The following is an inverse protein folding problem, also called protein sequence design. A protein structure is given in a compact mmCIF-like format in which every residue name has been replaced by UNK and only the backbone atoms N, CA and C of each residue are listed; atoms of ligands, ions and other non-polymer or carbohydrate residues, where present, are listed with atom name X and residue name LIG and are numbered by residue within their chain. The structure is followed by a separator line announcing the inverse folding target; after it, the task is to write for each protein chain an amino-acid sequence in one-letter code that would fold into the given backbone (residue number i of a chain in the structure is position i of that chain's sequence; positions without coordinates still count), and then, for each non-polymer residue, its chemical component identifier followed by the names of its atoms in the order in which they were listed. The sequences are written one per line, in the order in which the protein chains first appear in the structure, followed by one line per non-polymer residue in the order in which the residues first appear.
data_IF_486533445799
#
_entry.id   IF_486533445799
#
_cell.length_a   1.000
_cell.length_b   1.000
_cell.length_c   1.000
_cell.angle_alpha   90.00
_cell.angle_beta   90.00
_cell.angle_gamma   90.00
#
_symmetry.space_group_name_H-M   'P 1'
#
loop_
_entity.id
_entity.type
_entity.pdbx_description
1 polymer ?
#
# COMPACT_ATOMS: atom_id res chain seq x y z
N UNK A 1 -74.37 -31.62 20.17
CA UNK A 1 -72.81 -30.77 20.42
C UNK A 1 -73.72 -29.53 20.15
N UNK A 2 -73.56 -29.02 21.60
CA UNK A 2 -73.77 -27.78 21.85
C UNK A 2 -72.15 -26.57 21.75
N UNK A 3 -72.19 -25.33 20.57
CA UNK A 3 -70.89 -24.97 20.61
C UNK A 3 -71.04 -23.72 22.00
N UNK A 4 -70.22 -23.48 22.68
CA UNK A 4 -70.00 -22.44 23.69
C UNK A 4 -69.93 -21.34 23.69
N UNK A 5 -70.70 -20.76 24.16
CA UNK A 5 -71.61 -18.89 23.57
C UNK A 5 -69.87 -18.26 23.69
N UNK A 6 -69.65 -17.48 23.55
CA UNK A 6 -68.27 -16.75 23.76
C UNK A 6 -68.76 -15.13 24.47
N UNK A 7 -68.18 -15.26 26.03
CA UNK A 7 -68.64 -14.22 26.70
C UNK A 7 -68.15 -13.17 26.12
N UNK A 8 -68.40 -11.89 26.25
CA UNK A 8 -67.91 -10.61 25.39
C UNK A 8 -67.65 -10.09 27.03
N UNK A 9 -66.57 -10.04 27.62
CA UNK A 9 -65.94 -9.39 28.31
C UNK A 9 -66.88 -8.02 28.25
N UNK A 10 -66.83 -7.66 29.16
CA UNK A 10 -67.48 -5.93 28.97
C UNK A 10 -66.21 -5.03 28.98
N UNK A 11 -66.39 -3.78 28.59
CA UNK A 11 -65.43 -2.85 28.07
C UNK A 11 -65.83 -2.06 29.45
N UNK A 12 -64.14 -1.88 30.31
CA UNK A 12 -64.62 -1.24 31.50
C UNK A 12 -64.72 0.20 31.11
N UNK A 13 -65.37 0.68 31.70
CA UNK A 13 -65.62 2.21 31.38
C UNK A 13 -64.52 3.15 31.83
N UNK A 14 -63.96 3.71 30.48
CA UNK A 14 -62.96 4.53 30.79
C UNK A 14 -63.20 5.60 31.71
N UNK A 15 -62.09 5.80 32.53
CA UNK A 15 -62.16 6.58 33.59
C UNK A 15 -62.15 8.20 32.97
N UNK A 16 -62.90 9.45 33.69
CA UNK A 16 -62.81 10.93 32.40
C UNK A 16 -60.84 11.77 32.42
N UNK A 17 -60.47 11.70 31.88
CA UNK A 17 -59.22 11.89 31.67
C UNK A 17 -59.37 13.72 32.29
N UNK A 18 -58.01 13.95 32.92
CA UNK A 18 -58.19 15.27 33.92
C UNK A 18 -57.64 16.45 32.54
N UNK A 19 -58.56 17.40 32.70
CA UNK A 19 -58.17 18.65 31.96
C UNK A 19 -56.39 19.14 31.95
N UNK A 20 -56.43 18.89 30.86
CA UNK A 20 -54.73 19.17 30.56
C UNK A 20 -54.37 17.93 29.69
N UNK A 21 -55.13 16.66 30.05
CA UNK A 21 -54.16 15.47 29.66
C UNK A 21 -53.73 15.89 27.91
N UNK A 22 -52.52 15.79 27.29
CA UNK A 22 -51.75 15.60 26.06
C UNK A 22 -52.26 14.02 25.83
N UNK A 23 -53.45 13.89 24.54
CA UNK A 23 -53.74 12.69 24.06
C UNK A 23 -52.40 12.29 22.83
N UNK A 24 -51.09 12.76 23.28
CA UNK A 24 -50.02 12.38 22.57
C UNK A 24 -48.88 11.19 23.49
N UNK A 25 -48.33 10.57 22.44
CA UNK A 25 -47.16 9.88 23.43
C UNK A 25 -46.53 10.40 24.13
N UNK A 26 -46.68 10.47 25.52
CA UNK A 26 -45.90 11.04 26.44
C UNK A 26 -44.43 10.64 26.85
N UNK A 27 -43.12 11.12 25.94
CA UNK A 27 -41.78 10.81 26.83
C UNK A 27 -41.97 10.59 28.28
N UNK A 28 -41.61 9.59 28.54
CA UNK A 28 -41.32 9.35 30.41
C UNK A 28 -40.00 10.02 30.40
N UNK A 29 -39.67 10.77 31.97
CA UNK A 29 -37.85 10.86 32.00
C UNK A 29 -37.38 10.08 32.22
N UNK A 30 -37.23 8.49 32.15
CA UNK A 30 -37.26 7.36 32.43
C UNK A 30 -36.63 7.32 30.78
N UNK A 31 -37.25 7.03 29.76
CA UNK A 31 -37.13 7.15 28.13
C UNK A 31 -36.08 8.37 27.98
N UNK A 32 -36.49 9.25 28.16
CA UNK A 32 -35.68 10.41 27.85
C UNK A 32 -34.21 10.44 28.42
N UNK A 33 -34.03 9.94 29.41
CA UNK A 33 -32.37 9.52 29.98
C UNK A 33 -32.07 8.49 29.21
N UNK A 34 -32.75 7.31 29.06
CA UNK A 34 -32.33 6.00 28.36
C UNK A 34 -32.02 6.55 27.21
N UNK A 35 -32.95 7.20 26.35
CA UNK A 35 -32.37 7.49 24.98
C UNK A 35 -31.40 8.64 25.10
N UNK A 36 -31.20 9.11 25.74
CA UNK A 36 -29.67 10.01 25.88
C UNK A 36 -28.53 9.58 25.93
N UNK A 37 -28.81 8.35 27.46
CA UNK A 37 -27.84 7.38 27.19
C UNK A 37 -27.13 6.67 26.20
N UNK A 38 -28.25 6.24 25.56
CA UNK A 38 -28.15 5.35 24.32
C UNK A 38 -27.34 6.39 23.31
N UNK A 39 -27.97 7.97 22.47
CA UNK A 39 -27.20 8.27 22.39
C UNK A 39 -25.66 9.21 22.21
N UNK A 40 -25.02 9.30 23.44
CA UNK A 40 -24.21 9.76 24.03
C UNK A 40 -23.13 8.64 24.04
N UNK A 41 -23.23 7.15 24.56
CA UNK A 41 -22.57 5.79 24.20
C UNK A 41 -22.67 5.54 22.58
N UNK A 42 -23.44 5.87 21.57
CA UNK A 42 -23.11 5.41 20.34
C UNK A 42 -22.54 6.51 19.82
N UNK A 43 -22.40 7.97 19.74
CA UNK A 43 -21.29 9.09 19.69
C UNK A 43 -19.86 8.43 20.23
N UNK A 44 -19.69 8.09 21.47
CA UNK A 44 -18.60 7.73 21.36
C UNK A 44 -17.82 6.36 20.93
N UNK A 45 -18.64 5.35 20.73
CA UNK A 45 -18.46 4.75 20.14
C UNK A 45 -17.85 4.96 18.85
N UNK A 46 -18.77 5.34 18.11
CA UNK A 46 -18.48 5.98 16.68
C UNK A 46 -17.50 6.97 16.54
N UNK A 47 -17.02 7.70 17.86
CA UNK A 47 -15.49 8.64 17.59
C UNK A 47 -14.59 8.12 17.74
N UNK A 48 -14.35 6.54 18.12
CA UNK A 48 -13.22 5.61 18.83
C UNK A 48 -13.70 4.52 16.67
N UNK A 49 -14.40 4.06 16.56
CA UNK A 49 -14.94 3.30 15.52
C UNK A 49 -14.26 3.86 14.12
N UNK A 50 -14.92 4.96 14.21
CA UNK A 50 -14.81 5.84 12.87
C UNK A 50 -13.27 5.91 12.01
N UNK A 51 -12.70 6.30 13.55
CA UNK A 51 -11.12 6.65 12.93
C UNK A 51 -10.67 5.60 12.68
N UNK A 52 -10.77 4.42 13.38
CA UNK A 52 -9.51 3.07 13.01
C UNK A 52 -10.52 2.40 11.89
N UNK A 53 -11.73 2.76 11.41
CA UNK A 53 -12.32 1.87 10.38
C UNK A 53 -11.91 3.08 9.26
N UNK A 54 -11.65 3.81 9.42
CA UNK A 54 -11.05 5.32 7.87
C UNK A 54 -9.63 4.70 7.73
N UNK A 55 -8.77 4.16 9.02
CA UNK A 55 -7.59 4.20 8.91
C UNK A 55 -7.07 2.49 8.40
N UNK A 56 -8.03 1.69 8.42
CA UNK A 56 -7.88 0.19 8.32
C UNK A 56 -8.49 0.30 6.85
N UNK A 57 -9.31 0.94 6.33
CA UNK A 57 -10.57 0.97 4.49
C UNK A 57 -9.56 2.09 3.83
N UNK A 58 -8.67 3.61 4.11
CA UNK A 58 -8.14 4.53 3.61
C UNK A 58 -7.28 4.00 2.64
N UNK A 59 -6.37 2.63 2.29
CA UNK A 59 -5.41 2.23 1.66
C UNK A 59 -6.26 1.86 0.46
N UNK A 60 -7.29 1.49 0.73
CA UNK A 60 -8.63 1.05 -0.32
C UNK A 60 -8.75 1.98 -1.43
N UNK A 61 -8.54 3.23 -1.01
CA UNK A 61 -8.71 4.88 -1.59
C UNK A 61 -7.84 5.36 -1.78
N UNK A 62 -6.93 5.39 -1.47
CA UNK A 62 -5.58 6.19 -1.73
C UNK A 62 -4.66 5.17 -2.99
N UNK A 63 -4.84 6.03 -4.03
CA UNK A 63 -3.22 5.72 -5.05
C UNK A 63 -2.36 6.47 -4.58
N UNK A 64 -1.73 6.01 -4.65
CA UNK A 64 -0.48 6.94 -4.72
C UNK A 64 0.05 7.52 -6.06
N UNK A 65 -0.10 8.43 -6.85
CA UNK A 65 0.70 8.45 -7.75
C UNK A 65 2.04 8.17 -8.17
N UNK A 66 1.45 7.31 -9.56
CA UNK A 66 3.24 6.91 -9.77
C UNK A 66 4.77 8.10 -9.96
N UNK A 67 5.00 8.65 -9.04
CA UNK A 67 6.06 9.59 -8.92
C UNK A 67 7.03 8.93 -9.96
N UNK A 68 7.32 10.07 -10.80
CA UNK A 68 8.95 9.63 -11.96
C UNK A 68 9.57 11.12 -11.67
N UNK A 69 10.62 10.99 -11.64
CA UNK A 69 11.86 11.98 -11.00
C UNK A 69 12.82 12.01 -12.12
N UNK A 70 13.17 12.87 -12.30
CA UNK A 70 14.49 12.73 -13.81
C UNK A 70 15.64 12.68 -13.24
N UNK A 71 16.52 11.56 -13.43
CA UNK A 71 17.97 11.60 -12.58
C UNK A 71 19.20 12.11 -13.58
N UNK A 72 18.56 13.09 -14.94
CA UNK A 72 19.79 13.23 -15.84
C UNK A 72 19.46 13.06 -17.58
N UNK A 73 20.50 13.13 -17.94
CA UNK A 73 20.64 12.94 -19.45
C UNK A 73 20.76 11.51 -19.64
N UNK A 74 20.29 10.59 -20.75
CA UNK A 74 20.12 9.54 -21.17
C UNK A 74 22.35 8.72 -21.40
N UNK A 75 22.89 10.01 -22.05
CA UNK A 75 23.97 10.16 -22.44
C UNK A 75 25.19 10.18 -21.23
N UNK A 76 24.44 10.38 -19.92
CA UNK A 76 25.50 10.55 -18.83
C UNK A 76 25.47 8.67 -18.23
N UNK A 77 24.90 7.84 -18.75
CA UNK A 77 25.22 6.98 -18.57
C UNK A 77 25.48 5.70 -19.43
N UNK A 78 26.57 4.86 -18.94
CA UNK A 78 26.76 3.85 -19.94
C UNK A 78 26.83 2.51 -19.56
N UNK A 79 27.33 1.60 -20.34
CA UNK A 79 26.96 0.08 -19.81
C UNK A 79 28.16 -0.49 -19.21
N UNK A 80 29.42 -0.06 -19.11
CA UNK A 80 30.32 -0.68 -18.34
C UNK A 80 29.89 -0.63 -16.68
N UNK A 81 29.39 0.60 -16.51
CA UNK A 81 29.24 0.82 -15.12
C UNK A 81 28.09 1.62 -14.57
N UNK A 82 28.16 1.28 -13.35
CA UNK A 82 26.41 2.15 -12.55
C UNK A 82 27.15 3.51 -12.13
N UNK A 83 25.92 4.11 -12.53
CA UNK A 83 26.27 5.86 -11.96
C UNK A 83 25.09 5.82 -10.45
N UNK A 84 25.30 6.48 -9.66
CA UNK A 84 24.61 6.44 -8.77
C UNK A 84 23.75 7.63 -8.96
N UNK A 85 22.39 7.61 -9.08
CA UNK A 85 21.50 8.70 -8.78
C UNK A 85 20.72 8.76 -7.35
N UNK A 86 19.82 10.10 -7.26
CA UNK A 86 19.48 10.32 -5.85
C UNK A 86 17.93 10.58 -6.15
N UNK A 87 16.93 9.69 -5.42
CA UNK A 87 15.53 9.67 -6.10
C UNK A 87 14.69 10.15 -5.09
N UNK A 88 13.54 10.54 -4.60
CA UNK A 88 12.43 11.06 -3.89
C UNK A 88 11.70 10.12 -3.62
N UNK A 89 11.20 9.07 -2.98
CA UNK A 89 10.18 7.91 -2.82
C UNK A 89 8.96 8.29 -1.98
N UNK A 90 9.63 9.72 -0.92
CA UNK A 90 8.13 10.27 -0.08
C UNK A 90 8.64 11.82 -0.23
N UNK A 91 7.75 12.13 -0.43
CA UNK A 91 7.98 13.50 -0.27
C UNK A 91 7.12 14.47 0.94
N UNK A 92 7.87 15.14 1.69
CA UNK A 92 8.11 15.82 2.91
C UNK A 92 8.25 15.77 3.90
N UNK A 93 8.89 14.34 4.14
CA UNK A 93 10.14 13.93 4.92
C UNK A 93 11.68 14.34 4.79
N UNK A 94 12.05 14.89 3.81
CA UNK A 94 13.44 15.84 3.67
C UNK A 94 13.88 14.28 3.36
N UNK A 95 14.87 14.46 4.15
CA UNK A 95 16.60 13.44 3.48
C UNK A 95 15.71 12.13 3.71
N UNK A 96 14.65 12.01 4.42
CA UNK A 96 14.47 10.32 4.82
C UNK A 96 13.48 9.68 3.99
N UNK A 97 12.99 10.75 3.02
CA UNK A 97 12.16 10.60 1.69
C UNK A 97 13.02 9.90 0.43
N UNK A 98 14.40 10.07 0.54
CA UNK A 98 15.22 10.43 -0.40
C UNK A 98 16.01 8.50 -0.51
N UNK A 99 16.52 7.84 -1.52
CA UNK A 99 16.37 6.87 -1.84
C UNK A 99 17.97 6.52 -2.72
N UNK A 100 19.34 6.05 -2.92
CA UNK A 100 20.27 6.15 -3.93
C UNK A 100 19.84 5.15 -5.05
N UNK A 101 19.97 5.00 -6.39
CA UNK A 101 19.34 4.18 -7.50
C UNK A 101 20.53 4.20 -8.18
N UNK A 102 21.29 2.82 -8.55
CA UNK A 102 22.34 2.61 -9.58
C UNK A 102 21.93 2.02 -10.60
N UNK A 103 22.21 3.27 -11.60
CA UNK A 103 21.51 3.26 -13.57
C UNK A 103 22.86 3.13 -13.98
N UNK A 104 22.68 2.31 -15.07
CA UNK A 104 23.72 1.93 -16.50
C UNK A 104 22.47 1.67 -17.58
N UNK A 105 22.97 2.17 -18.96
CA UNK A 105 22.56 1.43 -20.07
C UNK A 105 22.36 0.21 -19.97
N UNK A 106 21.52 -0.38 -20.92
CA UNK A 106 21.23 -1.73 -20.98
C UNK A 106 19.69 -2.22 -20.93
N UNK A 107 19.68 -3.30 -21.53
CA UNK A 107 17.96 -3.63 -21.80
C UNK A 107 18.03 -4.82 -20.38
N UNK A 108 16.78 -4.60 -19.45
CA UNK A 108 16.22 -5.60 -18.66
C UNK A 108 16.10 -6.28 -18.52
N UNK A 109 15.43 -6.55 -20.27
CA UNK A 109 15.18 -7.84 -20.67
C UNK A 109 16.19 -8.03 -21.68
N UNK A 110 16.33 -9.62 -22.41
CA UNK A 110 17.15 -10.13 -23.22
C UNK A 110 16.90 -9.76 -24.79
N UNK A 111 15.82 -9.03 -24.58
CA UNK A 111 15.41 -8.66 -25.97
C UNK A 111 16.00 -7.04 -26.10
N UNK A 112 17.36 -7.07 -26.75
CA UNK A 112 18.31 -5.97 -26.70
C UNK A 112 17.64 -4.26 -27.40
N UNK A 113 16.96 -3.78 -26.58
CA UNK A 113 16.46 -2.36 -26.76
C UNK A 113 18.12 -1.34 -26.82
N UNK A 114 18.73 -0.89 -27.42
CA UNK A 114 19.47 0.22 -26.97
C UNK A 114 19.18 1.57 -26.62
N UNK A 115 17.65 1.36 -26.07
CA UNK A 115 17.46 2.99 -25.52
C UNK A 115 17.23 2.50 -24.20
N UNK A 116 17.18 1.33 -23.51
CA UNK A 116 16.97 0.60 -22.29
C UNK A 116 17.87 1.06 -21.30
N UNK A 117 17.27 1.26 -19.96
CA UNK A 117 18.48 1.80 -18.84
C UNK A 117 18.03 0.32 -17.44
N UNK A 118 18.79 0.46 -16.56
CA UNK A 118 18.65 -0.51 -15.68
C UNK A 118 19.09 0.19 -14.53
N UNK A 119 17.69 0.10 -13.42
CA UNK A 119 18.20 1.13 -12.64
C UNK A 119 17.52 0.28 -11.02
N UNK A 120 18.82 -0.10 -10.61
CA UNK A 120 18.44 -0.78 -9.49
C UNK A 120 19.02 -0.35 -8.22
N UNK A 121 17.87 -0.66 -7.22
CA UNK A 121 17.71 -0.20 -5.72
C UNK A 121 19.03 -0.52 -5.33
N UNK A 122 19.16 0.27 -4.27
CA UNK A 122 20.85 -0.10 -3.48
C UNK A 122 20.01 -0.62 -1.73
N UNK A 123 18.89 -0.83 -1.83
CA UNK A 123 18.24 -1.89 -0.88
C UNK A 123 18.73 -3.08 -0.99
N UNK A 124 19.45 -3.97 0.25
CA UNK A 124 19.49 -5.39 0.11
C UNK A 124 18.34 -6.06 0.65
N UNK A 125 18.07 -7.22 -0.53
CA UNK A 125 17.32 -7.74 -0.20
C UNK A 125 17.18 -8.75 1.46
N UNK A 126 17.81 -8.56 1.59
CA UNK A 126 17.64 -9.56 3.05
C UNK A 126 17.08 -8.76 4.47
N UNK A 127 18.18 -7.36 4.48
CA UNK A 127 17.00 -6.65 5.61
C UNK A 127 17.14 -4.92 5.11
N UNK A 128 17.30 -4.75 4.16
CA UNK A 128 17.27 -3.23 3.15
C UNK A 128 18.38 -2.36 3.89
N UNK A 129 19.32 -3.14 4.14
CA UNK A 129 20.96 -2.31 4.27
C UNK A 129 21.47 -1.67 2.57
N UNK A 130 22.09 -0.49 2.89
CA UNK A 130 22.41 0.00 1.32
C UNK A 130 23.62 -1.03 1.12
N UNK A 131 23.49 -1.34 -0.15
CA UNK A 131 24.54 -2.05 -1.38
C UNK A 131 25.19 -0.98 -1.68
N UNK A 132 26.54 -1.43 -1.88
CA UNK A 132 27.31 -0.67 -2.37
C UNK A 132 28.37 -1.57 -3.63
N UNK A 133 28.36 -0.32 -4.59
CA UNK A 133 28.79 -0.82 -6.43
C UNK A 133 30.01 -0.86 -6.54
N UNK A 134 30.84 -2.18 -6.33
CA UNK A 134 32.42 -2.44 -6.36
C UNK A 134 32.62 -2.61 -7.76
N UNK A 135 33.29 -1.67 -8.49
CA UNK A 135 33.43 -1.27 -9.85
C UNK A 135 34.84 -2.31 -10.32
N UNK A 136 35.37 -2.21 -9.23
CA UNK A 136 36.91 -3.27 -9.77
C UNK A 136 36.64 -5.01 -9.69
N UNK A 137 35.51 -5.54 -8.72
CA UNK A 137 34.97 -6.65 -9.19
C UNK A 137 33.47 -6.92 -9.66
N UNK A 138 32.82 -5.97 -10.09
CA UNK A 138 31.52 -5.85 -10.96
C UNK A 138 30.50 -6.49 -10.39
N UNK A 139 30.67 -5.83 -9.22
CA UNK A 139 29.79 -6.70 -7.80
C UNK A 139 28.59 -5.33 -6.80
N UNK A 140 27.78 -5.87 -6.58
CA UNK A 140 27.07 -5.34 -5.14
C UNK A 140 27.27 -6.33 -4.32
N UNK A 141 28.10 -5.18 -3.03
CA UNK A 141 28.51 -6.07 -1.78
C UNK A 141 27.88 -5.24 -0.68
N UNK A 142 26.95 -6.04 0.09
CA UNK A 142 26.04 -5.39 1.50
C UNK A 142 27.06 -5.83 2.76
N UNK A 143 27.66 -4.54 3.43
CA UNK A 143 28.79 -4.70 4.29
C UNK A 143 28.15 -5.36 5.70
N UNK A 144 26.75 -5.15 5.81
CA UNK A 144 25.95 -5.50 7.19
C UNK A 144 26.40 -7.08 7.39
N UNK A 145 26.08 -7.78 6.60
CA UNK A 145 26.09 -9.38 6.52
C UNK A 145 26.74 -10.18 5.66
N UNK A 146 27.49 -9.34 4.63
CA UNK A 146 28.37 -9.93 3.48
C UNK A 146 27.34 -10.67 1.82
N UNK A 147 26.37 -10.08 2.01
CA UNK A 147 25.61 -10.28 1.20
C UNK A 147 26.08 -9.86 -0.69
N UNK A 148 26.21 -10.90 -1.14
CA UNK A 148 26.98 -10.49 -2.50
C UNK A 148 25.92 -10.41 -3.68
N UNK A 149 26.17 -9.38 -4.57
CA UNK A 149 25.33 -9.43 -5.73
C UNK A 149 26.30 -9.64 -7.29
N UNK A 150 25.75 -10.49 -7.99
CA UNK A 150 26.27 -10.06 -9.41
C UNK A 150 26.68 -8.51 -10.27
N UNK A 151 26.85 -8.02 -11.33
CA UNK A 151 26.77 -6.78 -12.07
C UNK A 151 25.26 -6.88 -12.20
N UNK A 152 24.34 -8.09 -12.58
CA UNK A 152 23.01 -7.51 -12.64
C UNK A 152 22.06 -7.63 -11.23
N UNK A 153 22.51 -7.42 -10.29
CA UNK A 153 21.85 -7.51 -9.27
C UNK A 153 21.53 -9.26 -8.36
N UNK A 154 21.68 -9.91 -9.38
CA UNK A 154 21.58 -11.32 -8.46
C UNK A 154 22.38 -11.89 -7.41
N UNK A 155 22.02 -12.52 -6.71
CA UNK A 155 22.63 -12.74 -5.62
C UNK A 155 23.41 -14.35 -5.87
N UNK A 156 24.77 -14.01 -5.26
CA UNK A 156 25.83 -14.93 -5.76
C UNK A 156 26.39 -15.01 -4.62
N UNK A 157 26.04 -15.11 -3.21
CA UNK A 157 26.41 -14.73 -2.17
C UNK A 157 26.04 -14.44 -0.78
N UNK A 158 26.02 -14.73 0.32
CA UNK A 158 25.99 -14.59 1.77
C UNK A 158 24.07 -14.85 2.16
N UNK A 159 23.42 -13.88 2.72
CA UNK A 159 22.04 -14.12 3.26
C UNK A 159 20.73 -13.66 2.85
N UNK A 160 21.32 -13.04 1.46
CA UNK A 160 19.63 -12.65 0.66
C UNK A 160 19.09 -14.03 -0.26
N UNK A 161 17.91 -14.20 -0.07
CA UNK A 161 17.27 -15.32 -1.49
C UNK A 161 16.86 -14.28 -2.36
N UNK A 162 16.71 -13.84 -2.50
CA UNK A 162 16.27 -12.79 -4.10
C UNK A 162 17.32 -11.78 -4.52
N UNK A 163 16.89 -11.44 -6.07
CA UNK A 163 17.84 -10.63 -6.33
C UNK A 163 17.45 -9.39 -5.89
N UNK A 164 18.58 -7.81 -6.18
CA UNK A 164 17.95 -6.39 -6.06
C UNK A 164 16.96 -6.06 -6.66
N UNK A 165 15.98 -4.80 -6.07
CA UNK A 165 14.99 -4.58 -6.42
C UNK A 165 15.33 -3.57 -7.80
N UNK A 166 14.57 -3.84 -8.46
CA UNK A 166 14.65 -2.50 -9.83
C UNK A 166 13.97 -1.58 -9.99
N UNK A 167 13.96 -0.02 -10.33
CA UNK A 167 13.43 0.66 -10.91
C UNK A 167 12.28 0.60 -12.03
N UNK A 168 11.26 1.29 -12.40
CA UNK A 168 10.93 1.27 -14.05
C UNK A 168 11.89 2.31 -14.56
N UNK A 169 12.38 2.79 -16.22
CA UNK A 169 13.15 3.72 -16.42
C UNK A 169 12.18 3.92 -17.65
N UNK A 170 12.25 5.29 -17.96
CA UNK A 170 11.90 5.72 -18.83
C UNK A 170 12.47 7.03 -19.54
N UNK A 171 12.48 7.46 -21.07
CA UNK A 171 12.87 8.64 -21.57
C UNK A 171 11.91 9.38 -22.07
N UNK A 172 12.01 10.61 -21.32
CA UNK A 172 11.16 12.03 -21.97
C UNK A 172 11.52 13.08 -22.33
N UNK A 173 11.67 13.14 -23.44
CA UNK A 173 12.79 14.05 -24.21
C UNK A 173 13.99 14.27 -24.44
N UNK A 174 15.12 14.83 -23.41
CA UNK A 174 16.67 14.81 -23.17
C UNK A 174 16.86 14.33 -22.00
N UNK A 175 15.77 13.84 -20.58
CA UNK A 175 15.73 13.51 -19.46
C UNK A 175 15.51 11.95 -19.15
N UNK A 176 16.62 10.99 -18.70
CA UNK A 176 16.22 9.87 -18.02
C UNK A 176 15.27 10.22 -16.42
N UNK A 177 13.74 9.27 -17.05
CA UNK A 177 13.52 9.42 -15.47
C UNK A 177 13.74 8.13 -14.76
N UNK A 178 13.20 7.60 -13.70
CA UNK A 178 12.73 6.69 -12.64
C UNK A 178 11.55 6.95 -12.30
N UNK A 179 11.12 5.45 -12.18
CA UNK A 179 9.40 5.58 -11.76
C UNK A 179 9.74 4.61 -10.88
N UNK A 180 8.69 3.80 -10.17
CA UNK A 180 8.60 2.78 -9.39
C UNK A 180 9.05 1.47 -9.62
N UNK A 181 9.07 1.03 -7.99
CA UNK A 181 9.99 0.06 -7.64
C UNK A 181 9.22 -1.27 -7.92
N UNK A 182 10.09 -1.96 -8.63
CA UNK A 182 9.58 -3.55 -9.01
C UNK A 182 10.48 -4.58 -8.22
N UNK A 183 10.17 -6.00 -8.00
CA UNK A 183 11.01 -7.18 -7.52
C UNK A 183 11.18 -8.08 -8.62
N UNK A 184 12.29 -8.58 -8.74
CA UNK A 184 12.68 -9.28 -9.73
C UNK A 184 12.63 -10.85 -9.45
N UNK A 185 12.23 -11.97 -10.30
CA UNK A 185 12.85 -13.49 -9.81
C UNK A 185 14.21 -13.60 -10.28
N UNK A 186 15.46 -14.53 -9.57
CA UNK A 186 16.51 -15.07 -10.39
C UNK A 186 16.91 -15.01 -11.66
N UNK A 187 15.78 -15.10 -12.43
CA UNK A 187 16.17 -15.17 -13.87
C UNK A 187 15.33 -13.45 -14.38
N UNK A 188 15.81 -12.84 -13.59
CA UNK A 188 15.07 -11.54 -13.51
C UNK A 188 13.70 -11.29 -14.37
N UNK A 189 13.11 -11.80 -14.32
CA UNK A 189 11.55 -11.36 -14.76
C UNK A 189 11.22 -10.62 -13.66
N UNK A 190 9.88 -10.18 -13.91
CA UNK A 190 9.40 -8.64 -13.12
C UNK A 190 8.57 -10.04 -12.31
N UNK A 191 8.26 -9.66 -11.08
CA UNK A 191 7.44 -9.90 -10.35
C UNK A 191 6.59 -9.33 -8.98
N UNK A 192 5.41 -9.40 -9.52
CA UNK A 192 4.80 -8.48 -8.31
C UNK A 192 4.45 -8.87 -7.41
N UNK A 193 5.57 -8.47 -6.17
CA UNK A 193 5.54 -9.23 -4.91
C UNK A 193 4.91 -7.96 -4.17
N UNK A 194 4.10 -8.63 -3.07
CA UNK A 194 2.96 -7.77 -2.10
C UNK A 194 3.98 -7.30 -1.48
N UNK A 195 3.90 -5.67 -1.29
CA UNK A 195 4.59 -5.23 -0.18
C UNK A 195 3.45 -4.61 0.58
N UNK A 196 3.43 -4.90 1.78
CA UNK A 196 2.54 -4.51 2.50
C UNK A 196 2.24 -2.92 2.54
N UNK A 197 3.67 -2.03 2.09
CA UNK A 197 3.16 -0.76 2.35
C UNK A 197 2.84 -0.29 0.47
N UNK A 198 2.92 -0.91 0.20
CA UNK A 198 2.35 -0.79 -1.59
C UNK A 198 0.35 -0.68 -1.58
N UNK A 199 0.11 -0.09 -2.70
CA UNK A 199 -1.25 0.36 -2.93
C UNK A 199 -1.77 -0.69 -3.34
N UNK A 200 -2.70 -1.64 -3.15
CA UNK A 200 -3.58 -2.67 -3.38
C UNK A 200 -4.32 -2.24 -4.86
N UNK A 201 -4.51 -2.88 -5.73
CA UNK A 201 -5.47 -2.75 -6.84
C UNK A 201 -6.80 -3.01 -6.56
N UNK A 202 -7.57 -2.86 -5.08
CA UNK A 202 -8.78 -3.01 -4.98
C UNK A 202 -9.00 -3.49 -3.76
N UNK A 203 -10.30 -3.62 -2.97
CA UNK A 203 -10.81 -4.50 -1.88
C UNK A 203 -10.35 -6.01 -2.25
N UNK A 204 -10.63 -6.34 -3.09
CA UNK A 204 -9.84 -8.10 -3.21
C UNK A 204 -8.84 -8.16 -3.01
N UNK A 205 -7.79 -7.55 -3.61
CA UNK A 205 -6.43 -7.81 -3.47
C UNK A 205 -6.23 -7.86 -2.24
N UNK A 206 -6.76 -7.14 -1.32
CA UNK A 206 -6.74 -6.33 0.02
C UNK A 206 -7.37 -7.44 1.17
N UNK A 207 -8.16 -7.98 0.88
CA UNK A 207 -8.80 -9.91 1.46
C UNK A 207 -7.99 -11.10 0.87
N UNK A 208 -7.58 -10.91 0.15
CA UNK A 208 -7.12 -11.98 -0.87
C UNK A 208 -5.62 -11.40 -1.41
N UNK A 209 -4.53 -11.19 -1.06
CA UNK A 209 -3.43 -11.14 -1.67
C UNK A 209 -3.13 -11.85 -2.60
N UNK A 210 -2.66 -11.74 -4.05
CA UNK A 210 -2.62 -12.25 -4.91
C UNK A 210 -1.07 -12.78 -4.07
N UNK A 211 -0.60 -14.25 -4.91
CA UNK A 211 0.67 -14.57 -4.65
C UNK A 211 1.43 -14.28 -5.88
N UNK A 212 2.94 -13.81 -5.26
CA UNK A 212 3.73 -13.37 -6.41
C UNK A 212 3.65 -13.78 -7.66
N UNK A 213 3.86 -13.17 -8.78
CA UNK A 213 3.42 -13.67 -10.36
C UNK A 213 4.44 -13.31 -11.16
N UNK A 214 4.99 -13.46 -12.10
CA UNK A 214 5.89 -12.99 -13.17
C UNK A 214 4.95 -12.14 -14.28
N UNK A 215 3.89 -11.20 -13.34
CA UNK A 215 2.96 -10.41 -13.79
C UNK A 215 3.95 -9.24 -14.15
N UNK A 216 3.89 -8.31 -15.48
CA UNK A 216 4.57 -7.15 -15.08
C UNK A 216 4.02 -6.07 -14.07
N UNK A 217 4.69 -5.15 -13.41
CA UNK A 217 4.06 -3.81 -12.79
C UNK A 217 3.04 -3.27 -13.49
N UNK A 218 2.06 -2.86 -12.81
CA UNK A 218 0.90 -1.93 -13.63
C UNK A 218 1.55 -1.09 -13.90
N UNK A 219 1.47 -0.54 -15.29
CA UNK A 219 1.50 0.18 -16.13
C UNK A 219 0.22 1.61 -15.34
#
# INVERSE_FOLDING_TARGET
MAEPADKKRGATPEKPKPAGYFEGETMTRRSVFALAGQAAGGVAVAAVTLPVVGFAVAPIFDRPEEEWEGVGSPDDFTEDTYRQAVITIVDGVGDSGKSTVYIRRGSPTLDEDPNEFIAISTRCAHLGCPVQFVRAAGNFICPCHGGVYDFEGKVTGGPPVRPLDRFQTRVTGDTLEVGPRYSVTNDLEPVRARDPGEFTGGIWEYLYPPRPTTAPPPS
#
